data_IF_726983914940
#
_entry.id   IF_726983914940
#
_cell.length_a   1.000
_cell.length_b   1.000
_cell.length_c   1.000
_cell.angle_alpha   90.00
_cell.angle_beta   90.00
_cell.angle_gamma   90.00
#
_symmetry.space_group_name_H-M   'P 1'
#
loop_
_entity.id
_entity.type
_entity.pdbx_description
1 polymer ?
#
# COMPACT_ATOMS: atom_id res chain seq x y z
N UNK A 1 -15.56 2.41 -9.13
CA UNK A 1 -15.15 1.74 -8.58
C UNK A 1 -14.67 1.80 -7.27
N UNK A 2 -14.98 1.26 -6.26
CA UNK A 2 -14.33 1.12 -4.46
C UNK A 2 -12.82 1.34 -4.44
N UNK A 3 -11.77 2.06 -3.94
CA UNK A 3 -11.06 1.97 -3.96
C UNK A 3 -10.17 2.82 -2.24
N UNK A 4 -9.39 1.71 -1.70
CA UNK A 4 -9.47 2.39 0.00
C UNK A 4 -7.98 2.79 -0.12
N UNK A 5 -8.22 3.63 0.36
CA UNK A 5 -6.52 4.66 0.26
C UNK A 5 -6.00 4.85 1.68
N UNK A 6 -4.86 4.64 1.68
CA UNK A 6 -3.92 4.16 2.65
C UNK A 6 -3.27 5.26 2.77
N UNK A 7 -2.80 5.83 4.30
CA UNK A 7 -1.80 7.13 3.62
C UNK A 7 -0.45 6.25 4.36
N UNK A 8 0.49 7.75 4.68
CA UNK A 8 1.86 6.90 4.87
C UNK A 8 2.40 7.14 6.31
N UNK A 9 3.27 6.69 6.56
CA UNK A 9 3.33 6.80 8.36
C UNK A 9 3.44 8.18 8.64
N UNK A 10 3.10 8.47 9.80
CA UNK A 10 3.00 9.64 10.08
C UNK A 10 1.73 11.09 9.20
N UNK A 11 1.23 10.15 7.94
CA UNK A 11 0.06 10.86 7.68
C UNK A 11 -0.82 10.60 7.69
N UNK A 12 -2.23 11.31 7.39
CA UNK A 12 -3.41 11.08 7.62
C UNK A 12 -4.32 10.96 6.02
N UNK A 13 -5.60 10.40 6.79
CA UNK A 13 -6.54 10.18 5.46
C UNK A 13 -6.38 11.79 4.50
N UNK A 14 -6.58 13.22 4.94
CA UNK A 14 -6.04 13.80 4.30
C UNK A 14 -5.39 14.34 3.38
N UNK A 15 -4.28 13.31 3.41
CA UNK A 15 -3.39 13.01 2.02
C UNK A 15 -3.99 12.50 0.81
N UNK A 16 -4.98 12.51 0.54
CA UNK A 16 -5.47 12.13 -0.59
C UNK A 16 -6.76 13.00 -1.11
N UNK A 17 -7.09 13.82 -0.53
CA UNK A 17 -7.93 14.76 -0.49
C UNK A 17 -7.99 15.54 -1.88
N UNK A 18 -6.96 15.47 -2.73
CA UNK A 18 -6.82 15.76 -3.84
C UNK A 18 -6.78 14.38 -4.84
N UNK A 19 -6.78 13.34 -4.83
CA UNK A 19 -6.87 12.35 -5.54
C UNK A 19 -8.29 11.85 -5.52
N UNK A 20 -8.95 12.34 -4.66
CA UNK A 20 -10.65 11.95 -4.35
C UNK A 20 -11.38 13.18 -4.92
N UNK A 21 -10.59 14.37 -5.08
CA UNK A 21 -11.47 15.71 -6.04
C UNK A 21 -11.31 15.29 -7.62
N UNK A 22 -9.84 14.38 -8.28
CA UNK A 22 -9.80 13.98 -9.37
C UNK A 22 -10.46 13.14 -9.77
N UNK A 23 -10.54 12.30 -8.87
CA UNK A 23 -11.47 10.89 -9.41
C UNK A 23 -12.79 10.68 -8.75
N UNK A 24 -13.70 12.00 -8.62
CA UNK A 24 -14.43 11.60 -8.12
C UNK A 24 -15.57 11.66 -9.73
N UNK A 25 -16.75 10.53 -9.39
CA UNK A 25 -17.51 10.18 -10.29
C UNK A 25 -16.67 8.85 -11.13
N UNK A 26 -15.67 8.77 -11.15
CA UNK A 26 -15.30 7.37 -11.97
C UNK A 26 -15.04 6.74 -10.79
N UNK A 27 -14.22 7.08 -10.02
CA UNK A 27 -13.71 5.92 -8.39
C UNK A 27 -14.29 6.57 -6.99
N UNK A 28 -14.94 5.50 -6.23
CA UNK A 28 -15.32 6.09 -4.68
C UNK A 28 -14.39 6.03 -4.33
N UNK A 29 -13.44 6.54 -4.28
CA UNK A 29 -11.96 7.21 -3.10
C UNK A 29 -12.36 7.01 -1.63
N UNK A 30 -12.12 6.11 -0.63
CA UNK A 30 -12.36 5.80 0.95
C UNK A 30 -10.77 6.26 1.58
N UNK A 31 -10.87 7.28 1.94
CA UNK A 31 -9.40 7.46 2.72
C UNK A 31 -9.83 6.89 3.92
N UNK A 32 -8.83 6.09 4.27
CA UNK A 32 -9.05 5.65 5.32
C UNK A 32 -7.49 6.19 6.62
N UNK A 33 -8.04 6.04 7.92
CA UNK A 33 -7.05 5.83 8.78
C UNK A 33 -6.01 5.00 9.53
N UNK A 34 -4.34 4.98 9.60
CA UNK A 34 -4.18 3.58 9.97
C UNK A 34 -2.98 4.24 11.19
N UNK A 35 -4.17 3.42 12.54
CA UNK A 35 -3.76 4.02 13.45
C UNK A 35 -2.78 2.69 14.28
N UNK A 36 -1.82 2.72 15.74
CA UNK A 36 -1.50 2.04 16.72
C UNK A 36 -2.45 0.97 17.41
N UNK A 37 -2.08 -0.18 17.77
CA UNK A 37 -0.86 -0.67 17.55
C UNK A 37 -0.23 -1.00 16.06
N UNK A 38 0.75 -1.28 15.82
CA UNK A 38 1.49 -1.60 14.31
C UNK A 38 1.52 -3.30 14.60
N UNK A 39 0.78 -4.06 14.21
CA UNK A 39 1.23 -5.50 14.39
C UNK A 39 0.13 -5.61 12.75
N UNK A 40 1.07 -6.47 11.54
CA UNK A 40 0.32 -6.62 10.43
C UNK A 40 -0.94 -6.73 10.23
N UNK A 41 -1.65 -8.18 10.82
CA UNK A 41 -2.71 -8.93 11.08
C UNK A 41 -3.32 -7.84 11.25
N UNK A 42 -3.45 -6.97 12.79
CA UNK A 42 -4.71 -6.31 13.43
C UNK A 42 -5.02 -4.78 12.56
N UNK A 43 -3.85 -4.17 11.58
CA UNK A 43 -3.76 -3.47 10.63
C UNK A 43 -4.74 -3.83 9.60
N UNK A 44 -4.67 -4.80 9.06
CA UNK A 44 -4.80 -5.27 7.88
C UNK A 44 -6.62 -5.53 8.64
N UNK A 45 -7.08 -6.30 9.74
CA UNK A 45 -8.37 -6.74 10.51
C UNK A 45 -9.17 -4.85 10.76
N UNK A 46 -8.61 -3.93 10.88
CA UNK A 46 -9.00 -2.76 11.03
C UNK A 46 -9.49 -2.04 9.78
N UNK A 47 -8.75 -2.55 8.50
CA UNK A 47 -9.25 -1.84 6.96
C UNK A 47 -10.57 -2.96 6.37
N UNK A 48 -10.32 -4.25 6.89
CA UNK A 48 -11.44 -5.38 6.67
C UNK A 48 -12.87 -4.79 6.41
N UNK A 49 -13.25 -4.21 7.21
CA UNK A 49 -14.55 -3.83 7.55
C UNK A 49 -15.30 -2.56 6.56
N UNK A 50 -14.51 -2.25 5.83
CA UNK A 50 -14.80 -1.24 4.65
C UNK A 50 -13.99 -1.56 3.94
N UNK A 51 -14.20 -3.00 2.98
CA UNK A 51 -13.19 -3.61 2.28
C UNK A 51 -14.97 -4.08 1.20
N UNK A 52 -16.30 -4.27 1.69
CA UNK A 52 -17.29 -4.36 1.00
C UNK A 52 -16.94 -4.02 -0.50
N UNK A 53 -18.16 -5.07 -1.06
CA UNK A 53 -17.78 -5.13 -2.46
C UNK A 53 -16.27 -5.40 -3.48
N UNK A 54 -15.75 -5.88 -2.54
CA UNK A 54 -14.11 -6.14 -2.96
C UNK A 54 -13.16 -4.73 -3.60
N UNK A 55 -12.89 -4.30 -3.07
CA UNK A 55 -12.32 -2.44 -3.41
C UNK A 55 -10.97 -3.27 -3.95
N UNK A 56 -10.46 -1.96 -4.78
CA UNK A 56 -9.21 -2.03 -4.98
C UNK A 56 -8.51 -1.14 -3.84
N UNK A 57 -7.00 -1.93 -3.10
CA UNK A 57 -6.29 -1.17 -2.13
C UNK A 57 -5.41 -0.45 -2.81
N UNK A 58 -4.77 0.94 -2.67
CA UNK A 58 -4.06 1.88 -2.92
C UNK A 58 -3.33 2.30 -1.48
N UNK A 59 -1.97 2.47 -1.44
CA UNK A 59 -1.49 3.05 -0.25
C UNK A 59 0.03 3.64 -0.62
N UNK A 60 0.69 3.99 0.25
CA UNK A 60 1.88 5.04 -0.10
C UNK A 60 2.35 4.82 0.99
N UNK A 61 3.90 4.59 1.13
CA UNK A 61 4.76 4.39 1.69
C UNK A 61 4.49 2.84 2.93
N UNK A 62 4.09 3.06 4.08
CA UNK A 62 3.52 2.26 5.06
C UNK A 62 2.18 1.86 4.56
N UNK A 63 1.18 2.48 4.14
CA UNK A 63 0.03 2.22 3.31
C UNK A 63 0.31 1.59 2.71
N UNK A 64 1.43 1.81 1.61
CA UNK A 64 1.67 0.83 0.42
C UNK A 64 2.32 -0.72 0.82
N UNK A 65 2.97 -1.30 1.87
CA UNK A 65 3.35 -2.38 2.59
C UNK A 65 1.93 -2.45 3.22
N UNK A 66 0.89 -1.99 3.51
CA UNK A 66 -0.32 -2.57 4.26
C UNK A 66 -1.08 -3.05 2.45
N UNK A 67 -1.28 -2.40 1.70
CA UNK A 67 -1.92 -2.89 0.58
C UNK A 67 -1.14 -4.01 -0.35
N UNK A 68 0.16 -4.22 0.02
CA UNK A 68 0.86 -5.52 -0.99
C UNK A 68 0.31 -6.78 0.42
N UNK A 69 0.33 -6.47 1.80
CA UNK A 69 -0.46 -7.78 2.36
C UNK A 69 -1.96 -7.88 2.27
N UNK A 70 -2.52 -6.88 1.70
CA UNK A 70 -3.70 -7.04 1.42
C UNK A 70 -4.09 -7.98 0.16
N UNK A 71 -3.45 -7.67 -0.68
CA UNK A 71 -3.55 -8.66 -1.75
C UNK A 71 -3.28 -9.76 -1.87
N UNK A 72 -2.19 -10.37 -1.09
CA UNK A 72 -1.80 -11.34 -0.39
C UNK A 72 -2.87 -11.93 0.59
N UNK A 73 -3.33 -11.26 1.39
CA UNK A 73 -4.81 -12.05 2.36
C UNK A 73 -5.58 -12.15 1.41
N UNK A 74 -5.84 -11.42 0.14
CA UNK A 74 -7.24 -11.15 -0.98
C UNK A 74 -6.56 -11.09 -1.99
N UNK A 75 -6.30 -12.84 -2.29
CA UNK A 75 -5.57 -12.61 -4.22
C UNK A 75 -7.20 -12.49 -4.97
N UNK A 76 -8.35 -12.52 -4.64
CA UNK A 76 -9.88 -11.92 -5.49
C UNK A 76 -9.80 -10.60 -5.54
N UNK A 77 -9.02 -9.58 -4.78
CA UNK A 77 -8.41 -8.43 -4.60
C UNK A 77 -8.21 -7.69 -6.19
N UNK A 78 -8.96 -6.45 -6.82
CA UNK A 78 -9.25 -6.50 -8.47
C UNK A 78 -7.64 -6.04 -8.87
N UNK A 79 -7.11 -4.82 -7.33
CA UNK A 79 -6.16 -4.27 -8.08
C UNK A 79 -5.30 -3.78 -6.37
N UNK A 80 -4.07 -4.16 -6.58
CA UNK A 80 -3.22 -3.51 -5.45
C UNK A 80 -2.29 -2.30 -5.68
N UNK A 81 -2.35 -1.21 -5.50
CA UNK A 81 -1.60 0.04 -6.06
C UNK A 81 -0.39 0.52 -4.87
N UNK A 82 0.51 0.10 -5.22
CA UNK A 82 1.78 0.75 -3.66
C UNK A 82 2.76 1.82 -4.84
N UNK A 83 2.51 2.98 -3.66
CA UNK A 83 2.96 3.89 -4.31
C UNK A 83 4.53 4.61 -3.05
N UNK A 84 5.55 3.96 -3.67
CA UNK A 84 6.83 4.13 -2.80
C UNK A 84 7.05 3.87 -1.54
N UNK A 85 5.84 2.22 -1.92
CA UNK A 85 5.84 1.15 -0.59
C UNK A 85 6.81 -0.23 -0.79
N UNK A 86 7.47 -0.78 0.20
CA UNK A 86 8.56 -1.52 0.34
C UNK A 86 9.71 -1.10 -0.27
N UNK A 87 10.18 0.10 0.19
CA UNK A 87 11.43 1.11 -0.07
C UNK A 87 13.36 -0.10 -0.69
N UNK A 88 14.16 1.04 -0.78
CA UNK A 88 15.17 0.40 -1.14
C UNK A 88 15.64 -0.76 -2.45
N UNK A 89 15.56 -0.54 -3.56
CA UNK A 89 16.18 -1.98 -3.97
C UNK A 89 17.21 -2.37 -3.96
N UNK A 90 17.97 -2.62 -2.58
CA UNK A 90 19.11 -2.93 -2.18
C UNK A 90 18.99 -3.50 -0.94
N UNK A 91 17.86 -4.37 -0.48
CA UNK A 91 17.42 -4.98 0.20
C UNK A 91 16.72 -6.34 -0.03
N UNK A 92 17.41 -7.64 0.31
CA UNK A 92 17.25 -8.89 -0.50
C UNK A 92 15.47 -9.39 -0.48
N UNK A 93 15.25 -9.37 1.02
CA UNK A 93 14.18 -9.41 1.40
C UNK A 93 12.82 -8.79 0.64
N UNK A 94 12.84 -7.86 -0.09
CA UNK A 94 12.23 -6.99 -1.00
C UNK A 94 12.04 -7.95 -2.70
N UNK A 95 12.84 -8.57 -2.64
CA UNK A 95 12.66 -9.37 -3.94
C UNK A 95 11.89 -10.89 -3.61
N UNK A 96 10.63 -11.42 -4.38
CA UNK A 96 10.12 -12.81 -4.65
C UNK A 96 11.23 -13.55 -5.40
N UNK A 97 12.06 -13.02 -6.09
CA UNK A 97 12.93 -14.03 -6.91
C UNK A 97 14.74 -13.04 -6.94
N UNK A 98 15.06 -12.66 -5.95
CA UNK A 98 16.09 -11.70 -5.59
C UNK A 98 17.59 -12.37 -6.28
N UNK A 99 18.02 -11.28 -7.48
CA UNK A 99 18.88 -11.25 -7.87
C UNK A 99 20.22 -10.30 -7.47
N UNK A 100 21.03 -11.35 -6.84
CA UNK A 100 22.11 -10.80 -5.96
C UNK A 100 22.80 -9.55 -6.39
N UNK A 101 23.00 -10.18 -7.93
CA UNK A 101 24.43 -9.15 -8.56
C UNK A 101 23.56 -8.17 -8.93
N UNK A 102 22.46 -8.06 -9.55
CA UNK A 102 21.22 -6.39 -9.96
C UNK A 102 21.57 -6.14 -8.42
N UNK A 103 21.24 -6.29 -7.38
CA UNK A 103 21.30 -5.71 -6.12
C UNK A 103 22.58 -5.03 -5.96
N UNK A 104 23.29 -5.75 -5.73
CA UNK A 104 24.77 -5.40 -5.80
C UNK A 104 25.53 -4.41 -5.89
N UNK A 105 25.16 -4.06 -7.83
CA UNK A 105 25.10 -3.26 -8.58
C UNK A 105 24.72 -2.09 -7.87
N UNK A 106 23.19 -2.15 -7.59
CA UNK A 106 22.19 -0.82 -7.19
C UNK A 106 23.11 -0.21 -5.61
N UNK A 107 23.45 -1.35 -4.73
CA UNK A 107 24.40 -0.78 -3.57
C UNK A 107 25.39 0.62 -3.94
N UNK A 108 25.99 -0.24 -4.81
CA UNK A 108 27.02 0.99 -5.29
C UNK A 108 26.88 2.04 -5.72
N UNK A 109 25.68 2.17 -6.39
CA UNK A 109 25.39 3.43 -7.34
C UNK A 109 24.40 4.07 -6.34
N UNK A 110 23.85 3.58 -4.86
CA UNK A 110 23.01 4.51 -4.03
C UNK A 110 23.75 4.67 -2.64
N UNK A 111 25.24 4.39 -3.02
CA UNK A 111 26.40 4.87 -1.78
C UNK A 111 26.93 6.23 -2.45
#
# INVERSE_FOLDING_TARGET
>A
MKVLALHGAGGSPSDWEKVVAELDGEHEIVPLSLEGPWEWESVLDRIEPHADGNPAVLGMSLGGMVAALWGRRHPECPAVIDIDGHGVPTQLQRHVNPDLAAIAGLREMFT
#
